data_IF_725694045668
#
_entry.id   IF_725694045668
#
_cell.length_a   1.000
_cell.length_b   1.000
_cell.length_c   1.000
_cell.angle_alpha   90.00
_cell.angle_beta   90.00
_cell.angle_gamma   90.00
#
_symmetry.space_group_name_H-M   'P 1'
#
loop_
_entity.id
_entity.type
_entity.pdbx_description
1 polymer ?
#
# COMPACT_ATOMS: atom_id res chain seq x y z
N UNK A 1 0.38 61.28 -49.14
CA UNK A 1 -0.88 60.92 -48.17
C UNK A 1 -0.97 59.58 -47.59
N UNK A 2 -0.16 58.67 -47.22
CA UNK A 2 -0.16 57.47 -46.96
C UNK A 2 -0.86 57.08 -45.56
N UNK A 3 -1.99 56.44 -45.85
CA UNK A 3 -2.99 56.19 -44.68
C UNK A 3 -1.99 54.52 -44.21
N UNK A 4 -1.67 54.65 -42.88
CA UNK A 4 -1.08 53.20 -41.65
C UNK A 4 -2.34 52.55 -41.28
N UNK A 5 -2.60 51.56 -42.09
CA UNK A 5 -3.39 50.49 -41.21
C UNK A 5 -2.63 49.62 -40.34
N UNK A 6 -3.46 49.73 -39.53
CA UNK A 6 -3.11 48.80 -38.02
C UNK A 6 -3.72 47.78 -37.97
N UNK A 7 -2.85 46.56 -38.00
CA UNK A 7 -3.37 45.01 -37.69
C UNK A 7 -3.39 44.84 -36.55
N UNK A 8 -4.60 44.84 -35.89
CA UNK A 8 -4.80 44.11 -34.52
C UNK A 8 -5.04 42.16 -34.40
N UNK A 9 -3.80 41.93 -33.79
CA UNK A 9 -3.55 41.04 -33.68
C UNK A 9 -4.64 40.10 -32.68
N UNK A 10 -5.37 39.34 -32.66
CA UNK A 10 -6.28 38.96 -31.83
C UNK A 10 -5.54 37.47 -31.56
N UNK A 11 -4.81 37.49 -30.36
CA UNK A 11 -4.29 36.04 -29.72
C UNK A 11 -5.56 35.97 -28.87
N UNK A 12 -5.79 34.45 -29.64
CA UNK A 12 -7.20 33.61 -28.48
C UNK A 12 -6.09 32.62 -27.51
N UNK A 13 -6.48 32.77 -26.54
CA UNK A 13 -5.75 31.86 -25.52
C UNK A 13 -6.77 30.68 -25.40
N UNK A 14 -5.80 29.55 -25.69
CA UNK A 14 -6.52 28.30 -25.60
C UNK A 14 -6.79 27.67 -23.98
N UNK A 15 -8.04 27.97 -23.46
CA UNK A 15 -8.52 27.68 -21.94
C UNK A 15 -8.18 26.34 -22.32
N UNK A 16 -7.47 25.06 -21.92
CA UNK A 16 -7.23 23.70 -21.85
C UNK A 16 -8.23 23.80 -20.20
N UNK A 17 -9.09 23.16 -20.69
CA UNK A 17 -10.31 22.95 -19.33
C UNK A 17 -9.44 21.54 -19.34
N UNK A 18 -8.61 21.58 -18.03
CA UNK A 18 -8.34 20.16 -17.45
C UNK A 18 -9.47 19.63 -16.77
N UNK A 19 -10.16 18.71 -17.43
CA UNK A 19 -11.39 17.76 -16.89
C UNK A 19 -10.80 17.32 -15.52
N UNK A 20 -11.89 17.67 -14.64
CA UNK A 20 -12.17 17.06 -13.46
C UNK A 20 -12.24 15.31 -13.92
N UNK A 21 -11.35 14.10 -13.43
CA UNK A 21 -11.35 13.40 -13.34
C UNK A 21 -12.70 12.39 -12.84
N UNK A 22 -13.57 11.89 -13.47
CA UNK A 22 -14.89 11.81 -13.23
C UNK A 22 -13.94 10.76 -12.04
N UNK A 23 -14.91 11.17 -10.35
CA UNK A 23 -14.89 9.88 -9.52
C UNK A 23 -15.36 9.12 -9.77
N UNK A 24 -14.96 7.18 -10.06
CA UNK A 24 -15.63 6.48 -10.36
C UNK A 24 -16.78 6.24 -9.24
N UNK A 25 -17.79 6.54 -9.39
CA UNK A 25 -19.23 6.58 -8.90
C UNK A 25 -19.44 4.99 -8.70
N UNK A 26 -19.15 4.51 -7.36
CA UNK A 26 -19.24 3.40 -6.39
C UNK A 26 -19.82 2.36 -7.54
N UNK A 27 -19.15 0.86 -7.67
CA UNK A 27 -20.29 0.01 -8.18
C UNK A 27 -21.02 -0.68 -6.69
N UNK A 28 -20.33 -0.37 -5.61
CA UNK A 28 -20.54 -1.17 -4.33
C UNK A 28 -22.28 -1.04 -3.69
N UNK A 29 -22.70 0.17 -3.63
CA UNK A 29 -24.12 1.06 -3.56
C UNK A 29 -25.35 -0.32 -3.19
N UNK A 30 -25.12 -1.36 -4.49
CA UNK A 30 -25.52 -2.51 -4.70
C UNK A 30 -25.40 -3.51 -3.94
N UNK A 31 -23.93 -3.58 -3.23
CA UNK A 31 -23.64 -4.93 -2.66
C UNK A 31 -23.53 -4.56 -0.84
N UNK A 32 -24.14 -3.57 -0.44
CA UNK A 32 -24.59 -3.82 0.97
C UNK A 32 -23.53 -2.79 1.99
N UNK A 33 -22.18 -2.31 0.48
CA UNK A 33 -20.85 -1.74 1.47
C UNK A 33 -21.11 -0.30 1.74
N UNK A 34 -20.71 0.26 3.08
CA UNK A 34 -21.33 1.81 3.48
C UNK A 34 -20.02 1.80 3.26
N UNK A 35 -20.00 3.29 3.10
CA UNK A 35 -18.21 4.55 3.05
C UNK A 35 -18.52 4.38 4.57
N UNK A 36 -17.33 4.00 5.16
CA UNK A 36 -17.20 4.69 6.87
C UNK A 36 -16.10 5.74 7.21
N UNK A 37 -14.94 5.42 6.32
CA UNK A 37 -13.82 6.54 6.18
C UNK A 37 -13.39 6.39 4.82
N UNK A 38 -12.62 7.44 4.90
CA UNK A 38 -12.08 7.76 3.12
C UNK A 38 -11.02 8.96 3.53
N UNK A 39 -9.54 8.73 3.14
CA UNK A 39 -8.66 9.91 1.93
C UNK A 39 -8.90 10.03 0.87
N UNK A 40 -9.20 10.94 0.34
CA UNK A 40 -8.81 11.46 -1.30
C UNK A 40 -7.77 11.77 -1.26
N UNK A 41 -7.34 12.57 -0.29
CA UNK A 41 -5.58 13.03 -0.46
C UNK A 41 -5.91 14.73 -1.16
N UNK A 42 -7.14 15.12 -0.70
CA UNK A 42 -6.79 16.43 -1.25
C UNK A 42 -6.36 17.60 -0.54
N UNK A 43 -5.92 18.43 -1.42
CA UNK A 43 -5.23 19.79 -0.67
C UNK A 43 -3.22 19.34 -0.50
N UNK A 44 -2.87 20.48 0.01
CA UNK A 44 -1.53 20.31 0.08
C UNK A 44 -0.31 19.58 0.79
N UNK A 45 -1.27 19.11 1.88
CA UNK A 45 -0.64 18.52 3.24
C UNK A 45 -1.12 17.08 3.48
N UNK A 46 -0.54 16.49 4.04
CA UNK A 46 -0.75 14.96 4.60
C UNK A 46 -1.88 15.35 6.10
N UNK A 47 -3.23 14.82 5.62
CA UNK A 47 -3.33 15.07 7.13
C UNK A 47 -3.41 14.36 8.67
N UNK A 48 -3.13 14.78 9.09
CA UNK A 48 -2.19 14.47 10.83
C UNK A 48 -3.54 14.25 11.26
N UNK A 49 -4.88 13.86 11.36
CA UNK A 49 -5.63 13.61 11.66
C UNK A 49 -6.35 12.00 11.13
N UNK A 50 -5.93 11.81 10.27
CA UNK A 50 -6.01 10.85 9.56
C UNK A 50 -4.39 9.53 9.69
N UNK A 51 -2.86 10.61 9.38
CA UNK A 51 -1.84 9.61 9.39
C UNK A 51 -0.91 9.96 9.98
N UNK A 52 -0.03 9.39 10.55
CA UNK A 52 1.08 9.34 11.04
C UNK A 52 1.96 8.91 10.35
N UNK A 53 3.18 9.55 10.00
CA UNK A 53 4.86 8.98 9.28
C UNK A 53 5.81 8.04 10.10
N UNK A 54 6.26 7.16 9.49
CA UNK A 54 7.11 6.51 10.61
C UNK A 54 7.88 7.38 10.09
N UNK A 55 9.40 7.25 11.29
CA UNK A 55 10.41 7.99 11.35
C UNK A 55 11.50 6.98 11.81
N UNK A 56 12.26 5.93 10.73
CA UNK A 56 12.75 5.22 11.49
C UNK A 56 13.78 4.51 10.10
N UNK A 57 14.85 3.93 10.37
CA UNK A 57 16.34 3.32 9.39
C UNK A 57 15.82 2.03 9.25
N UNK A 58 14.86 1.16 10.34
CA UNK A 58 14.87 0.00 10.68
C UNK A 58 14.69 -1.09 9.46
N UNK A 59 14.35 -0.51 8.60
CA UNK A 59 14.12 -1.59 6.97
C UNK A 59 13.20 -2.48 7.34
N UNK A 60 12.12 -2.53 8.19
CA UNK A 60 11.07 -3.71 8.43
C UNK A 60 11.60 -5.24 8.81
N UNK A 61 13.44 -5.51 9.22
CA UNK A 61 13.34 -6.60 9.04
C UNK A 61 13.48 -7.62 8.00
N UNK A 62 13.27 -6.85 6.93
CA UNK A 62 13.94 -7.18 5.49
C UNK A 62 15.39 -7.14 5.14
N UNK A 63 16.43 -6.35 5.82
CA UNK A 63 17.06 -5.53 5.05
C UNK A 63 17.37 -4.61 4.13
N UNK A 64 15.90 -3.93 4.02
CA UNK A 64 15.77 -2.79 3.02
C UNK A 64 16.93 -1.67 3.38
N UNK A 65 16.75 -0.48 2.31
CA UNK A 65 17.94 0.31 2.60
C UNK A 65 17.75 1.87 2.83
N UNK A 66 16.55 1.92 3.05
CA UNK A 66 15.78 2.96 3.15
C UNK A 66 15.71 3.64 4.81
N UNK A 67 16.04 4.60 4.87
CA UNK A 67 15.20 5.21 6.03
C UNK A 67 13.76 5.79 5.85
N UNK A 68 13.02 5.52 6.53
CA UNK A 68 11.70 6.67 6.83
C UNK A 68 11.74 7.61 7.31
N UNK A 69 11.06 8.79 6.46
CA UNK A 69 11.42 10.32 6.86
C UNK A 69 9.98 11.36 6.96
N UNK A 70 10.11 12.29 7.70
CA UNK A 70 8.68 12.89 7.64
C UNK A 70 8.72 14.04 6.74
N UNK A 71 9.87 13.66 6.06
CA UNK A 71 9.74 15.25 5.31
C UNK A 71 9.14 15.08 4.05
N UNK A 72 8.98 16.40 3.41
CA UNK A 72 8.10 17.11 1.92
C UNK A 72 8.68 16.46 0.97
N UNK A 73 10.34 15.81 1.19
CA UNK A 73 11.16 15.16 -0.03
C UNK A 73 10.52 14.11 0.03
N UNK A 74 10.25 13.40 0.64
CA UNK A 74 9.59 11.75 0.91
C UNK A 74 8.24 11.16 1.40
N UNK A 75 7.39 12.70 1.75
CA UNK A 75 5.94 12.36 1.78
C UNK A 75 5.18 13.64 1.45
N UNK A 76 4.65 13.83 0.52
CA UNK A 76 4.21 14.54 -0.10
C UNK A 76 2.33 14.84 -0.38
N UNK A 77 1.38 15.69 -1.20
CA UNK A 77 0.67 15.16 -1.21
C UNK A 77 0.33 16.91 -2.14
N UNK A 78 -0.31 16.18 -3.44
CA UNK A 78 -0.07 17.09 -4.69
C UNK A 78 -0.80 16.73 -5.85
N UNK A 79 -1.44 17.47 -6.43
CA UNK A 79 -2.69 17.21 -7.02
C UNK A 79 -3.35 16.30 -6.93
N UNK A 80 -4.27 16.26 -5.34
CA UNK A 80 -5.20 15.13 -4.61
C UNK A 80 -4.57 13.81 -5.22
N UNK A 81 -3.34 13.41 -4.76
CA UNK A 81 -2.54 12.27 -5.03
C UNK A 81 -1.46 12.59 -3.50
N UNK A 82 -1.50 11.49 -2.54
CA UNK A 82 -0.43 11.06 -2.10
C UNK A 82 0.99 10.50 -2.71
N UNK A 83 1.96 11.19 -2.43
CA UNK A 83 3.38 10.80 -2.84
C UNK A 83 4.08 9.68 -1.95
N UNK A 84 4.52 9.00 -1.88
CA UNK A 84 5.51 8.44 -1.14
C UNK A 84 6.72 8.06 -2.04
N UNK A 85 8.09 8.89 -1.56
CA UNK A 85 9.03 9.30 -2.40
C UNK A 85 10.59 8.86 -2.28
N UNK A 86 11.01 7.62 -2.98
CA UNK A 86 12.25 6.88 -2.60
C UNK A 86 13.39 7.67 -3.26
N UNK A 87 14.62 8.16 -2.27
CA UNK A 87 15.48 8.84 -3.32
C UNK A 87 17.02 8.25 -2.37
N UNK A 88 17.85 8.39 -3.69
CA UNK A 88 18.89 7.91 -3.05
C UNK A 88 19.77 9.31 -2.52
N UNK A 89 19.59 8.77 -0.99
CA UNK A 89 20.28 10.17 -0.01
C UNK A 89 21.01 9.26 1.14
N UNK A 90 22.26 9.49 1.22
CA UNK A 90 22.22 8.87 2.24
C UNK A 90 22.15 9.98 3.55
N UNK A 91 21.43 9.34 5.13
CA UNK A 91 20.61 9.68 5.98
C UNK A 91 20.51 8.97 7.26
N UNK A 92 20.88 9.56 8.39
CA UNK A 92 21.08 8.96 9.47
C UNK A 92 19.68 9.25 10.54
N UNK A 93 19.27 8.69 10.89
CA UNK A 93 18.07 8.89 11.82
C UNK A 93 17.88 7.22 12.94
N UNK A 94 16.76 7.56 13.81
CA UNK A 94 16.78 6.11 14.27
C UNK A 94 16.58 4.79 14.01
N UNK A 95 17.11 4.14 14.89
CA UNK A 95 17.09 2.32 14.35
C UNK A 95 15.88 1.74 14.45
N UNK A 96 15.02 2.56 15.41
CA UNK A 96 14.34 1.43 14.95
C UNK A 96 13.06 2.47 15.27
N UNK A 97 11.73 2.20 15.04
CA UNK A 97 10.05 2.99 15.15
C UNK A 97 10.08 3.16 16.90
N UNK A 98 9.27 4.09 17.30
CA UNK A 98 9.39 4.42 18.63
C UNK A 98 8.57 3.03 19.49
N UNK A 99 7.97 2.11 18.98
CA UNK A 99 7.03 1.32 19.59
C UNK A 99 7.75 0.18 19.73
N UNK A 100 8.93 -0.16 18.94
CA UNK A 100 9.72 -1.43 19.32
C UNK A 100 11.18 -1.38 19.79
N UNK A 101 11.56 0.53 19.88
CA UNK A 101 12.72 1.35 20.39
C UNK A 101 13.19 0.40 21.34
N UNK A 102 14.70 0.49 21.60
CA UNK A 102 15.05 0.06 22.80
C UNK A 102 15.60 1.77 23.41
N UNK A 103 15.81 1.93 24.86
CA UNK A 103 15.87 3.16 25.10
C UNK A 103 17.77 2.92 26.03
N UNK A 104 18.53 4.00 24.87
CA UNK A 104 18.32 4.91 24.14
C UNK A 104 17.89 4.07 22.75
N UNK A 105 17.46 4.64 21.98
CA UNK A 105 17.10 4.15 20.45
C UNK A 105 19.01 4.40 19.45
N UNK A 106 19.18 3.45 19.03
CA UNK A 106 20.66 4.09 18.56
C UNK A 106 20.19 4.68 17.28
N UNK A 107 21.38 4.97 16.45
CA UNK A 107 21.26 5.70 14.85
C UNK A 107 22.16 5.25 14.28
N UNK A 108 21.35 4.84 13.39
CA UNK A 108 22.03 4.22 11.64
C UNK A 108 21.88 4.55 10.58
N UNK A 109 22.93 5.00 9.92
CA UNK A 109 22.79 5.55 8.22
C UNK A 109 22.41 4.41 7.10
N UNK A 110 21.40 4.66 6.29
CA UNK A 110 21.27 4.17 5.08
C UNK A 110 21.31 5.10 4.01
N UNK A 111 21.40 4.50 2.85
CA UNK A 111 22.25 4.84 1.19
C UNK A 111 20.93 5.47 0.67
N UNK A 112 19.39 5.35 1.25
CA UNK A 112 18.09 6.19 0.47
C UNK A 112 17.40 6.76 1.89
N UNK A 113 16.91 7.19 1.57
CA UNK A 113 15.70 8.08 2.16
C UNK A 113 13.86 7.68 1.59
N UNK A 114 12.91 7.00 2.45
CA UNK A 114 11.40 7.03 1.82
C UNK A 114 10.60 7.37 2.58
N UNK A 115 9.24 7.08 1.98
CA UNK A 115 7.88 7.66 2.69
C UNK A 115 7.42 6.46 3.29
N UNK A 116 6.73 6.81 4.56
CA UNK A 116 6.04 5.80 5.34
C UNK A 116 4.18 6.26 5.93
N UNK A 117 3.99 6.01 5.92
CA UNK A 117 2.12 6.23 6.55
C UNK A 117 1.66 5.39 7.05
N UNK A 118 0.63 5.44 8.34
CA UNK A 118 0.27 4.50 8.82
C UNK A 118 -0.62 5.09 9.60
N UNK A 119 -2.06 4.91 9.98
CA UNK A 119 -3.23 5.46 10.44
C UNK A 119 -3.11 4.74 12.39
N UNK A 120 -2.11 4.35 12.77
CA UNK A 120 -1.72 3.32 13.88
C UNK A 120 -1.93 4.23 15.36
N UNK A 121 -3.38 3.90 15.37
CA UNK A 121 -3.80 4.99 16.63
C UNK A 121 -4.53 6.08 16.60
N UNK A 122 -5.00 5.95 15.27
CA UNK A 122 -6.31 7.16 15.16
C UNK A 122 -6.87 6.30 14.29
N UNK A 123 -6.92 5.51 13.54
CA UNK A 123 -8.01 4.92 13.14
C UNK A 123 -7.10 3.36 12.60
N UNK A 124 -8.60 2.02 12.91
CA UNK A 124 -8.49 0.83 13.26
C UNK A 124 -9.34 -0.07 12.47
N UNK A 125 -9.95 -0.86 12.08
CA UNK A 125 -11.19 -1.34 11.40
C UNK A 125 -10.82 -2.87 11.92
N UNK A 126 -11.68 -3.63 12.36
CA UNK A 126 -12.49 -4.87 12.27
C UNK A 126 -13.16 -5.36 11.56
N UNK A 127 -12.73 -6.33 9.85
CA UNK A 127 -13.93 -6.77 8.75
C UNK A 127 -14.35 -5.40 8.16
N UNK A 128 -14.94 -5.72 7.22
CA UNK A 128 -15.02 -4.96 5.91
C UNK A 128 -14.32 -4.75 4.45
N UNK A 129 -14.49 -3.62 3.94
CA UNK A 129 -13.49 -3.41 2.32
C UNK A 129 -13.02 -2.76 2.18
N UNK A 130 -11.54 -2.42 2.18
CA UNK A 130 -10.69 -1.76 1.85
C UNK A 130 -9.93 -1.65 0.62
N UNK A 131 -10.40 -0.60 -0.27
CA UNK A 131 -10.30 -0.33 -1.29
C UNK A 131 -8.69 0.47 -1.27
N UNK A 132 -8.06 0.50 -1.99
CA UNK A 132 -6.85 1.43 -2.60
C UNK A 132 -6.15 1.65 -3.72
N UNK A 133 -6.66 3.20 -4.63
CA UNK A 133 -6.32 3.35 -5.74
C UNK A 133 -5.00 3.93 -5.80
N UNK A 134 -4.17 3.04 -6.84
CA UNK A 134 -2.51 3.47 -6.52
C UNK A 134 -2.31 3.34 -8.08
N UNK A 135 -0.91 4.03 -8.11
CA UNK A 135 0.12 3.23 -9.42
C UNK A 135 1.49 3.28 -8.74
N UNK A 136 1.80 2.20 -8.96
CA UNK A 136 2.98 1.69 -8.22
C UNK A 136 4.80 2.17 -9.22
N UNK A 137 5.76 2.53 -8.64
CA UNK A 137 6.66 2.93 -9.44
C UNK A 137 7.43 1.49 -9.87
N UNK A 138 7.99 1.84 -11.21
CA UNK A 138 8.52 0.78 -11.94
C UNK A 138 10.19 0.75 -11.20
N UNK A 139 10.69 -0.46 -11.65
CA UNK A 139 12.15 -0.52 -11.55
C UNK A 139 12.95 -1.46 -10.99
N UNK A 140 13.93 -1.96 -10.73
CA UNK A 140 14.30 -3.13 -9.75
C UNK A 140 15.59 -2.40 -8.69
N UNK A 141 14.55 -3.04 -7.64
CA UNK A 141 14.86 -2.58 -6.46
C UNK A 141 13.69 -1.68 -5.84
N UNK A 142 12.54 -1.41 -6.32
CA UNK A 142 11.39 -0.88 -5.98
C UNK A 142 10.62 -1.83 -5.02
N UNK A 143 9.72 -1.56 -3.86
CA UNK A 143 8.99 -2.27 -3.28
C UNK A 143 7.88 -2.17 -2.81
N UNK A 144 6.86 -0.91 -3.28
CA UNK A 144 5.84 -0.32 -2.85
C UNK A 144 4.99 -0.88 -2.19
N UNK A 145 4.22 -0.97 -1.30
CA UNK A 145 3.18 -1.86 -0.05
C UNK A 145 1.89 -0.84 0.11
N UNK A 146 1.28 -1.38 -0.04
CA UNK A 146 -0.08 -1.09 1.37
C UNK A 146 -0.58 -2.41 1.99
N UNK A 147 -0.55 -2.12 3.17
CA UNK A 147 -0.76 -3.23 4.05
C UNK A 147 -1.68 -2.90 5.84
N UNK A 148 -1.97 -3.95 6.22
CA UNK A 148 -2.62 -3.80 7.96
C UNK A 148 -1.70 -4.68 8.67
N UNK A 149 -1.61 -3.96 9.65
CA UNK A 149 -1.35 -4.80 10.97
C UNK A 149 -2.46 -4.33 11.92
N UNK A 150 -2.52 -5.38 13.21
CA UNK A 150 -3.21 -5.15 14.52
C UNK A 150 -3.08 -3.80 15.00
N UNK A 151 -3.82 -2.78 15.63
CA UNK A 151 -3.81 -2.24 15.92
C UNK A 151 -3.49 -2.61 17.67
N UNK A 152 -3.75 -3.22 18.28
CA UNK A 152 -3.44 -4.13 19.31
C UNK A 152 -2.71 -5.34 18.99
N UNK A 153 -1.36 -6.28 19.07
CA UNK A 153 -1.49 -7.18 19.47
C UNK A 153 -2.06 -8.68 19.91
N UNK A 154 -3.19 -8.81 19.97
CA UNK A 154 -4.01 -9.43 20.79
C UNK A 154 -3.55 -10.56 20.92
N UNK A 155 -3.23 -11.46 20.00
CA UNK A 155 -2.41 -12.89 20.56
C UNK A 155 -0.97 -12.86 20.09
N UNK A 156 -0.27 -11.78 20.60
CA UNK A 156 1.31 -11.82 20.95
C UNK A 156 1.90 -11.28 19.63
N UNK A 157 3.40 -11.35 19.16
CA UNK A 157 4.01 -10.28 18.25
C UNK A 157 3.93 -11.12 17.51
N UNK A 158 4.25 -10.60 15.97
CA UNK A 158 4.01 -10.68 14.37
C UNK A 158 5.13 -11.83 14.44
N UNK A 159 4.22 -13.33 13.60
CA UNK A 159 2.81 -12.29 13.09
C UNK A 159 1.76 -13.82 13.61
N UNK A 160 1.86 -13.77 14.95
CA UNK A 160 0.58 -14.33 16.06
C UNK A 160 -0.46 -13.53 16.08
N UNK A 161 -0.12 -11.98 15.32
CA UNK A 161 -1.42 -11.83 15.52
C UNK A 161 -1.85 -11.28 14.27
N UNK A 162 -0.89 -11.77 13.02
CA UNK A 162 -1.46 -11.64 11.57
C UNK A 162 -1.20 -10.68 10.94
N UNK A 163 -1.10 -10.56 9.40
CA UNK A 163 -0.73 -9.43 8.79
C UNK A 163 -1.60 -9.77 7.63
N UNK A 164 -2.07 -8.58 6.99
CA UNK A 164 -2.77 -8.36 5.68
C UNK A 164 -2.33 -7.19 4.82
N UNK A 165 -1.59 -7.93 3.48
CA UNK A 165 -1.21 -7.02 2.53
C UNK A 165 -1.62 -7.10 1.40
N UNK A 166 -2.28 -5.77 1.26
CA UNK A 166 -3.40 -6.15 0.34
C UNK A 166 -2.87 -5.61 -0.80
N UNK A 167 -1.88 -4.83 -1.05
CA UNK A 167 -1.14 -4.76 -2.62
C UNK A 167 0.75 -4.48 -1.89
N UNK A 168 1.42 -5.31 -2.62
CA UNK A 168 2.75 -5.17 -2.66
C UNK A 168 3.11 -5.39 -4.28
N UNK A 169 4.45 -4.77 -4.64
CA UNK A 169 4.81 -4.77 -6.08
C UNK A 169 6.28 -4.84 -5.99
N UNK A 170 6.50 -5.42 -6.81
CA UNK A 170 8.94 -5.59 -6.31
C UNK A 170 9.03 -5.34 -7.83
N UNK A 171 10.00 -4.80 -7.92
CA UNK A 171 10.69 -4.41 -9.49
C UNK A 171 9.62 -4.02 -10.91
N UNK A 172 8.68 -3.93 -11.06
CA UNK A 172 7.45 -3.57 -11.74
C UNK A 172 9.12 -3.09 -12.99
N UNK A 173 8.54 -3.83 -14.70
CA UNK A 173 9.09 -3.67 -15.82
C UNK A 173 10.68 -4.35 -15.44
N UNK A 174 10.88 -5.22 -14.63
CA UNK A 174 12.46 -5.52 -14.41
C UNK A 174 12.26 -6.79 -15.44
N UNK A 175 13.24 -7.40 -15.74
CA UNK A 175 13.57 -8.60 -16.39
C UNK A 175 12.71 -9.92 -15.66
N UNK A 176 11.79 -10.28 -16.30
CA UNK A 176 10.89 -11.52 -15.95
C UNK A 176 10.78 -12.43 -16.61
N UNK A 177 11.21 -13.87 -16.25
CA UNK A 177 11.04 -15.26 -17.25
C UNK A 177 9.96 -15.95 -17.30
N UNK A 178 8.96 -15.38 -15.87
CA UNK A 178 7.72 -16.00 -15.57
C UNK A 178 6.78 -15.44 -15.96
N UNK A 179 6.92 -13.90 -16.05
CA UNK A 179 6.04 -13.12 -16.47
C UNK A 179 5.03 -13.14 -17.83
N UNK A 180 3.53 -12.97 -17.93
CA UNK A 180 3.37 -13.02 -19.04
C UNK A 180 3.15 -11.52 -20.09
N UNK A 181 2.68 -11.33 -21.29
CA UNK A 181 2.82 -10.20 -22.06
C UNK A 181 4.30 -9.66 -22.04
N UNK A 182 5.22 -10.13 -21.97
CA UNK A 182 7.06 -9.24 -22.62
C UNK A 182 7.32 -8.32 -22.14
N UNK A 183 6.26 -7.53 -21.08
CA UNK A 183 6.93 -6.59 -20.66
C UNK A 183 7.62 -5.75 -19.35
N UNK A 184 8.44 -7.20 -18.77
CA UNK A 184 8.76 -7.51 -18.18
C UNK A 184 7.81 -7.96 -16.26
N UNK A 185 8.40 -7.83 -15.03
CA UNK A 185 7.47 -7.83 -13.99
C UNK A 185 6.68 -7.36 -14.07
N UNK A 186 5.15 -7.42 -14.14
CA UNK A 186 3.78 -6.84 -14.06
C UNK A 186 2.87 -7.60 -13.10
N UNK A 187 3.41 -8.40 -12.34
CA UNK A 187 2.71 -8.85 -11.40
C UNK A 187 2.54 -7.94 -9.94
N UNK A 188 1.20 -7.64 -9.17
CA UNK A 188 1.57 -7.08 -8.12
C UNK A 188 1.05 -8.82 -6.94
N UNK A 189 1.56 -8.49 -5.58
CA UNK A 189 1.08 -9.63 -4.40
C UNK A 189 0.40 -8.94 -3.55
N UNK A 190 -0.43 -10.39 -3.25
CA UNK A 190 -1.65 -10.21 -2.01
C UNK A 190 -1.17 -11.33 -1.01
N UNK A 191 -1.04 -10.88 -0.07
CA UNK A 191 -0.66 -12.01 1.50
C UNK A 191 -1.20 -11.71 2.43
N UNK A 192 -1.20 -12.86 2.97
CA UNK A 192 -1.50 -13.27 4.42
C UNK A 192 -0.57 -13.81 5.67
N UNK A 193 0.34 -13.01 6.47
CA UNK A 193 1.20 -13.47 7.21
C UNK A 193 0.57 -14.12 8.89
N UNK A 194 0.70 -15.08 9.03
CA UNK A 194 0.15 -15.58 10.24
C UNK A 194 1.10 -17.34 10.79
N UNK A 195 0.28 -17.66 11.88
CA UNK A 195 0.90 -18.75 12.62
C UNK A 195 2.07 -18.42 13.90
N UNK A 196 2.95 -19.34 13.44
CA UNK A 196 4.09 -18.97 15.02
C UNK A 196 4.91 -17.85 15.11
N UNK A 197 5.62 -17.80 15.61
CA UNK A 197 7.16 -17.45 15.57
C UNK A 197 8.21 -17.98 14.77
N UNK A 198 9.03 -16.68 13.92
CA UNK A 198 10.31 -17.47 13.05
C UNK A 198 11.02 -18.07 13.63
N UNK A 199 11.42 -19.37 12.96
CA UNK A 199 10.97 -19.12 11.62
C UNK A 199 9.98 -20.24 11.28
N UNK A 200 8.82 -20.77 11.93
CA UNK A 200 7.92 -21.14 11.96
C UNK A 200 6.57 -20.54 11.10
N UNK A 201 6.93 -19.36 11.28
CA UNK A 201 5.69 -18.46 10.41
C UNK A 201 5.03 -18.76 9.58
N UNK A 202 4.11 -18.96 9.20
CA UNK A 202 3.34 -19.21 7.54
C UNK A 202 2.97 -17.72 6.68
N UNK A 203 3.11 -18.12 5.70
CA UNK A 203 1.75 -17.36 4.49
C UNK A 203 1.01 -17.66 3.74
N UNK A 204 0.24 -17.04 3.12
CA UNK A 204 -0.78 -17.20 1.73
C UNK A 204 -0.14 -15.91 0.97
N UNK A 205 -0.11 -16.35 -0.13
CA UNK A 205 0.49 -15.02 -0.96
C UNK A 205 -0.24 -15.16 -2.34
N UNK A 206 -0.43 -14.41 -3.49
CA UNK A 206 -0.97 -14.36 -4.83
C UNK A 206 -0.22 -13.83 -5.17
N UNK A 207 0.72 -13.97 -6.94
CA UNK A 207 0.97 -13.14 -7.46
C UNK A 207 0.34 -13.18 -8.25
N UNK A 208 -0.31 -11.68 -9.15
CA UNK A 208 -1.42 -11.70 -9.87
C UNK A 208 -1.00 -10.36 -11.13
N UNK A 209 -1.19 -10.47 -12.13
CA UNK A 209 -1.27 -9.57 -13.42
C UNK A 209 -2.28 -8.71 -13.73
N UNK A 210 -2.15 -7.78 -14.00
CA UNK A 210 -3.40 -7.22 -14.71
C UNK A 210 -4.21 -7.73 -16.13
N UNK A 211 -5.61 -7.65 -16.17
CA UNK A 211 -6.39 -8.59 -17.37
C UNK A 211 -5.83 -8.14 -18.31
N UNK A 212 -5.43 -6.96 -18.86
CA UNK A 212 -4.65 -6.73 -20.10
C UNK A 212 -3.09 -7.05 -20.28
N UNK A 213 -2.86 -7.54 -19.43
CA UNK A 213 -1.07 -8.00 -19.42
C UNK A 213 -0.23 -6.66 -19.15
N UNK A 214 -0.53 -5.29 -18.78
CA UNK A 214 0.20 -3.91 -18.56
C UNK A 214 0.51 -3.74 -17.36
N UNK A 215 1.50 -3.22 -17.58
CA UNK A 215 2.12 -2.96 -16.13
C UNK A 215 1.35 -2.08 -14.97
N UNK A 216 1.19 -2.66 -13.70
CA UNK A 216 0.77 -1.69 -13.06
C UNK A 216 1.29 -0.33 -12.67
N UNK A 217 2.39 -0.16 -13.41
CA UNK A 217 2.79 1.76 -12.85
C UNK A 217 2.59 2.24 -14.38
N UNK A 218 1.86 1.68 -15.40
CA UNK A 218 1.47 2.54 -16.48
C UNK A 218 0.22 3.58 -15.82
N UNK A 219 -0.49 3.62 -15.09
CA UNK A 219 -1.85 3.64 -14.74
C UNK A 219 -2.50 3.57 -13.38
N UNK A 220 -3.09 4.08 -12.73
CA UNK A 220 -3.82 3.51 -11.72
C UNK A 220 -4.69 2.56 -11.55
N UNK A 221 -4.00 1.78 -10.84
CA UNK A 221 -5.65 0.62 -10.18
C UNK A 221 -6.01 0.78 -8.90
N UNK A 222 -7.42 -0.32 -8.54
CA UNK A 222 -7.88 -0.81 -7.78
C UNK A 222 -7.32 -1.66 -6.77
N UNK A 223 -6.51 -2.01 -6.20
CA UNK A 223 -6.41 -3.07 -5.11
C UNK A 223 -6.91 -3.18 -3.78
N UNK A 224 -7.83 -4.42 -3.38
CA UNK A 224 -9.04 -4.26 -2.48
C UNK A 224 -8.62 -5.69 -1.53
N UNK A 225 -9.11 -5.42 -0.33
CA UNK A 225 -9.34 -6.49 0.51
C UNK A 225 -10.86 -6.49 0.83
N UNK A 226 -11.32 -7.91 0.77
CA UNK A 226 -12.84 -8.29 1.58
C UNK A 226 -12.46 -8.81 2.68
N UNK A 227 -12.65 -8.30 3.66
CA UNK A 227 -12.26 -9.17 5.00
C UNK A 227 -13.92 -9.13 5.53
N UNK A 228 -13.86 -10.86 5.75
CA UNK A 228 -14.99 -10.95 6.86
C UNK A 228 -14.37 -12.03 7.56
N UNK A 229 -15.46 -12.32 8.85
CA UNK A 229 -15.00 -13.65 9.73
C UNK A 229 -14.63 -14.85 9.03
N UNK A 230 -13.59 -15.39 9.26
CA UNK A 230 -13.34 -16.63 8.51
C UNK A 230 -13.37 -16.57 7.10
N UNK A 231 -13.24 -15.23 6.22
CA UNK A 231 -12.87 -15.40 4.72
C UNK A 231 -12.43 -13.81 4.38
N UNK A 232 -11.30 -14.08 4.01
CA UNK A 232 -10.61 -13.08 3.47
C UNK A 232 -10.20 -13.16 1.71
N UNK A 233 -10.73 -12.20 0.90
CA UNK A 233 -10.27 -12.00 -0.68
C UNK A 233 -10.13 -10.83 -0.71
N UNK A 234 -8.98 -10.88 -1.97
CA UNK A 234 -7.97 -10.09 -2.61
C UNK A 234 -8.52 -9.72 -4.15
N UNK A 235 -8.93 -8.60 -4.08
CA UNK A 235 -9.38 -8.15 -5.78
C UNK A 235 -7.92 -7.03 -6.37
N UNK A 236 -7.77 -7.17 -7.85
CA UNK A 236 -7.70 -5.88 -8.66
C UNK A 236 -8.57 -5.59 -9.65
N UNK A 237 -8.69 -4.56 -9.66
CA UNK A 237 -10.06 -4.33 -10.98
C UNK A 237 -11.50 -4.67 -10.67
N UNK A 238 -11.64 -5.02 -9.12
CA UNK A 238 -12.76 -5.76 -9.16
C UNK A 238 -12.32 -7.22 -9.56
N UNK A 239 -10.75 -7.46 -9.96
CA UNK A 239 -11.08 -9.21 -10.38
C UNK A 239 -10.45 -9.67 -8.87
N UNK A 240 -11.60 -11.05 -8.03
CA UNK A 240 -10.94 -11.90 -7.33
C UNK A 240 -9.39 -12.49 -7.68
N UNK A 241 -8.66 -12.58 -6.98
CA UNK A 241 -7.21 -12.80 -7.72
C UNK A 241 -6.86 -14.00 -6.46
N UNK A 242 -7.19 -13.93 -5.07
CA UNK A 242 -7.27 -14.64 -3.67
C UNK A 242 -8.56 -14.70 -3.27
N UNK A 243 -8.87 -16.21 -2.87
CA UNK A 243 -9.59 -15.94 -1.65
C UNK A 243 -9.25 -17.25 -0.21
N UNK A 244 -9.60 -16.80 0.95
CA UNK A 244 -8.83 -17.45 2.12
C UNK A 244 -9.53 -17.53 3.14
N UNK A 245 -10.07 -19.04 3.26
CA UNK A 245 -10.68 -19.01 4.37
C UNK A 245 -10.27 -19.78 6.23
N UNK A 246 -10.78 -19.73 6.74
CA UNK A 246 -10.54 -19.47 8.41
C UNK A 246 -9.62 -21.36 8.59
N UNK A 247 -10.31 -22.22 8.11
CA UNK A 247 -9.23 -23.36 7.60
C UNK A 247 -7.67 -23.47 6.81
N UNK A 248 -7.41 -22.24 6.39
CA UNK A 248 -6.39 -22.29 5.65
C UNK A 248 -4.97 -21.47 6.67
N UNK A 249 -5.36 -21.00 7.73
CA UNK A 249 -4.56 -19.76 8.97
C UNK A 249 -4.59 -20.41 10.39
N UNK A 250 -4.19 -19.64 10.79
CA UNK A 250 -4.04 -20.46 12.83
C UNK A 250 -3.00 -19.36 13.31
N UNK A 251 -3.23 -19.29 14.20
CA UNK A 251 -2.01 -18.97 15.41
C UNK A 251 -1.79 -19.61 16.56
N UNK A 252 -0.13 -19.81 16.66
CA UNK A 252 -0.13 -20.48 17.77
C UNK A 252 0.09 -19.75 19.09
N UNK A 253 -0.93 -18.65 18.87
CA UNK A 253 -1.24 -18.05 20.30
C UNK A 253 -1.90 -18.64 21.43
N UNK A 254 -1.68 -19.36 22.45
CA UNK A 254 -2.51 -20.02 23.26
C UNK A 254 -3.75 -19.04 23.41
N UNK A 255 -4.17 -17.60 23.21
CA UNK A 255 -5.04 -16.42 23.04
C UNK A 255 -6.06 -17.17 22.08
N UNK A 256 -5.23 -17.70 20.80
CA UNK A 256 -5.75 -17.78 19.59
C UNK A 256 -6.94 -19.12 20.07
N UNK A 257 -6.99 -20.05 20.98
CA UNK A 257 -7.34 -21.23 20.80
C UNK A 257 -8.86 -21.28 21.57
N UNK A 258 -10.03 -21.86 20.42
CA UNK A 258 -10.98 -21.67 19.85
C UNK A 258 -11.14 -20.98 19.53
N UNK A 259 -10.57 -20.02 18.81
CA UNK A 259 -11.41 -18.84 17.85
C UNK A 259 -10.96 -19.34 16.89
N UNK A 260 -11.53 -19.61 15.94
CA UNK A 260 -10.85 -20.23 14.51
C UNK A 260 -11.01 -18.60 13.63
N UNK A 261 -11.56 -17.50 13.46
CA UNK A 261 -11.27 -16.67 13.33
C UNK A 261 -9.99 -15.90 12.94
N UNK A 262 -9.39 -15.97 13.99
CA UNK A 262 -8.06 -15.59 14.82
C UNK A 262 -6.99 -16.22 13.59
N UNK A 263 -6.19 -15.16 13.26
CA UNK A 263 -5.47 -13.72 14.31
C UNK A 263 -6.70 -12.60 13.54
N UNK A 264 -7.10 -12.98 12.42
CA UNK A 264 -8.22 -12.07 11.31
C UNK A 264 -9.68 -11.52 12.09
N UNK A 265 -9.14 -11.53 13.41
CA UNK A 265 -10.77 -11.33 14.49
C UNK A 265 -10.40 -9.88 15.58
N UNK A 266 -9.50 -9.03 14.66
CA UNK A 266 -9.44 -8.08 15.51
C UNK A 266 -8.84 -6.91 14.91
N UNK A 267 -9.15 -5.73 15.64
CA UNK A 267 -9.08 -4.39 14.66
C UNK A 267 -7.48 -4.19 13.92
N UNK A 268 -7.15 -3.92 12.70
CA UNK A 268 -6.58 -3.59 12.25
C UNK A 268 -6.29 -2.02 11.37
N UNK A 269 -5.08 -2.07 11.60
CA UNK A 269 -4.81 -0.25 11.08
C UNK A 269 -3.79 -0.21 9.54
N UNK A 270 -4.13 0.74 8.95
CA UNK A 270 -3.63 0.69 7.55
C UNK A 270 -2.05 1.45 7.29
N UNK A 271 -1.33 0.72 6.35
CA UNK A 271 0.06 1.63 6.33
C UNK A 271 0.20 1.69 4.90
N UNK A 272 0.74 2.33 4.34
CA UNK A 272 1.29 2.60 2.93
C UNK A 272 2.92 2.86 2.98
N UNK A 273 3.87 2.47 2.36
CA UNK A 273 5.55 2.68 2.55
C UNK A 273 5.76 2.50 0.51
N UNK A 274 7.10 3.18 0.63
CA UNK A 274 7.56 2.71 -0.75
C UNK A 274 9.43 2.35 0.26
N UNK A 275 9.30 1.23 0.09
CA UNK A 275 10.76 0.34 0.44
C UNK A 275 11.65 0.50 -0.38
N UNK A 276 12.62 0.51 -0.51
CA UNK A 276 14.29 0.42 -1.47
C UNK A 276 14.95 -0.90 -0.70
N UNK A 277 15.20 -1.79 -1.98
CA UNK A 277 15.55 -3.26 -1.86
C UNK A 277 15.30 -4.39 -1.06
N UNK A 278 15.90 -4.67 0.17
CA UNK A 278 15.45 -5.83 1.08
C UNK A 278 15.04 -7.44 0.08
N UNK A 279 14.63 -8.43 0.70
CA UNK A 279 14.98 -9.73 0.23
C UNK A 279 14.13 -9.91 -0.68
N UNK A 280 12.54 -9.39 -0.83
CA UNK A 280 11.81 -9.61 -1.45
C UNK A 280 11.96 -8.98 -3.01
N UNK A 281 12.59 -7.86 -2.77
CA UNK A 281 13.12 -6.90 -4.35
C UNK A 281 14.25 -7.57 -5.00
N UNK A 282 15.00 -7.46 -4.05
CA UNK A 282 16.94 -7.73 -4.33
C UNK A 282 17.27 -9.38 -4.49
N UNK A 283 16.67 -10.32 -4.35
CA UNK A 283 16.70 -11.56 -4.41
C UNK A 283 15.57 -11.80 -5.86
N UNK A 284 14.83 -10.88 -5.98
CA UNK A 284 13.75 -11.98 -7.77
C UNK A 284 14.78 -10.83 -8.24
N UNK A 285 13.96 -11.48 -9.34
CA UNK A 285 13.90 -10.34 -11.36
C UNK A 285 15.50 -9.94 -11.53
N UNK A 286 16.05 -9.21 -11.86
CA UNK A 286 17.72 -8.70 -12.06
C UNK A 286 18.53 -9.30 -10.70
N UNK A 287 18.10 -9.06 -9.59
CA UNK A 287 18.53 -9.18 -8.29
C UNK A 287 19.32 -7.44 -8.37
N UNK A 288 19.20 -7.51 -6.89
CA UNK A 288 20.14 -5.96 -6.43
C UNK A 288 19.72 -4.70 -6.77
N UNK A 289 20.02 -3.95 -6.41
CA UNK A 289 18.99 -2.61 -6.62
C UNK A 289 19.85 -2.10 -8.40
N UNK A 290 19.06 -1.49 -8.94
CA UNK A 290 19.42 -0.82 -9.87
C UNK A 290 19.31 1.03 -9.67
N UNK A 291 20.34 1.44 -9.40
CA UNK A 291 20.56 2.94 -9.21
C UNK A 291 19.53 3.99 -9.93
N UNK A 292 19.24 3.54 -11.41
CA UNK A 292 18.21 4.08 -12.23
C UNK A 292 17.28 3.95 -12.25
N UNK A 293 16.59 3.43 -10.91
CA UNK A 293 15.25 3.04 -10.64
C UNK A 293 15.01 4.37 -9.36
N UNK A 294 16.24 4.93 -9.03
CA UNK A 294 15.39 6.02 -8.45
C UNK A 294 15.99 7.58 -9.05
N UNK A 295 15.40 8.21 -8.49
CA UNK A 295 14.19 8.58 -7.57
C UNK A 295 12.99 7.76 -7.68
N UNK A 296 12.75 7.25 -7.30
CA UNK A 296 10.88 6.60 -7.14
C UNK A 296 10.34 6.88 -6.46
N UNK A 297 9.18 7.14 -7.15
CA UNK A 297 6.82 7.36 -6.65
C UNK A 297 6.31 6.53 -6.55
N UNK A 298 5.93 6.25 -5.37
CA UNK A 298 4.43 5.25 -5.40
C UNK A 298 3.47 6.45 -5.10
N UNK A 299 2.41 6.49 -5.71
CA UNK A 299 1.20 7.40 -5.78
C UNK A 299 0.31 6.99 -5.52
N UNK A 300 -0.54 7.17 -4.83
CA UNK A 300 -2.03 6.62 -4.23
C UNK A 300 -2.98 8.04 -3.87
N UNK A 301 -3.71 7.50 -4.92
CA UNK A 301 -5.23 8.49 -5.34
C UNK A 301 -6.18 8.90 -4.57
N UNK A 302 -6.32 7.07 -3.51
CA UNK A 302 -7.35 7.44 -2.39
C UNK A 302 -7.12 6.11 -1.60
N UNK A 303 -7.76 6.19 -0.19
CA UNK A 303 -7.67 4.71 0.08
C UNK A 303 -9.39 4.80 0.95
N UNK A 304 -10.56 4.22 0.52
CA UNK A 304 -11.54 3.95 1.63
C UNK A 304 -11.58 3.03 2.24
N UNK A 305 -12.55 3.00 3.12
CA UNK A 305 -12.91 1.61 3.92
C UNK A 305 -14.13 1.74 4.48
N UNK A 306 -14.92 0.74 3.56
CA UNK A 306 -16.35 0.45 3.47
C UNK A 306 -16.88 -0.62 4.87
N UNK A 307 -17.83 -0.40 5.38
CA UNK A 307 -18.40 -1.67 6.37
C UNK A 307 -19.43 -2.36 5.41
N UNK A 308 -20.00 -3.66 6.38
CA UNK A 308 -20.96 -4.21 5.40
C UNK A 308 -22.24 -4.04 6.40
N UNK A 309 -22.92 -3.00 5.44
CA UNK A 309 -24.20 -2.27 6.19
C UNK A 309 -25.31 -3.28 6.30
N UNK A 310 -25.67 -4.51 6.08
CA UNK A 310 -26.41 -5.78 6.70
C UNK A 310 -25.91 -6.44 7.91
N UNK A 311 -24.44 -6.59 7.60
CA UNK A 311 -23.58 -7.16 8.82
C UNK A 311 -22.38 -7.08 9.43
N UNK A 312 -22.67 -5.75 10.12
CA UNK A 312 -21.19 -5.20 10.19
C UNK A 312 -20.69 -5.85 11.56
N UNK A 313 -21.31 -6.87 12.21
CA UNK A 313 -20.31 -7.33 13.14
C UNK A 313 -19.61 -8.67 12.61
N UNK A 314 -19.78 -9.46 11.17
CA UNK A 314 -19.08 -10.11 10.87
C UNK A 314 -18.51 -10.15 9.64
N UNK A 315 -19.56 -9.17 8.64
CA UNK A 315 -18.68 -8.59 6.88
C UNK A 315 -19.51 -9.82 6.53
N UNK A 316 -19.58 -10.80 6.48
CA UNK A 316 -19.67 -11.81 5.29
C UNK A 316 -20.70 -11.72 4.65
N UNK A 317 -21.71 -11.00 5.02
CA UNK A 317 -23.49 -11.00 4.17
C UNK A 317 -23.05 -10.24 3.17
N UNK A 318 -21.36 -9.49 3.30
CA UNK A 318 -21.34 -8.14 1.71
C UNK A 318 -20.25 -9.01 0.47
N UNK A 319 -19.68 -10.27 1.04
CA UNK A 319 -18.53 -10.87 0.76
C UNK A 319 -19.04 -12.35 -0.17
N UNK A 320 -20.03 -12.22 -1.38
CA UNK A 320 -20.13 -12.85 -2.36
C UNK A 320 -19.58 -13.68 -3.08
#
# INVERSE_FOLDING_TARGET
MAGLRKAVTLTAALLLSVGAAETPTAPLEGAGWELVWADEFEGDSLDRTKWTPEVSCWGGGNFERQCYTDRPDNIAVEGGVLLLKARKERFTGPARPPEIAENPNPKVTQPYTSGKVRTKGLHAWRYGRIEVRAKVPPGQGTWPAVWMMPDEPAYGPWPLSGEIDILEAVNIGAKCKVCLGGKGENRTISALHFGNLAPRNRFVDSRTALADLALPSDDFHVFSVEWGEGLIRFLVDDRVHLTVTADQWDSASPLAKGRPAAPFDQPFYVMANLAVGGRLSEENNAKGLAAKSFPAQFAIDWIRVYRCAPDPDTGRACIK
#
